data_IF_732338838777
#
_entry.id   IF_732338838777
#
_cell.length_a   1.000
_cell.length_b   1.000
_cell.length_c   1.000
_cell.angle_alpha   90.00
_cell.angle_beta   90.00
_cell.angle_gamma   90.00
#
_symmetry.space_group_name_H-M   'P 1'
#
loop_
_entity.id
_entity.type
_entity.pdbx_description
1 polymer ?
#
# COMPACT_ATOMS: atom_id res chain seq x y z
N UNK A 1 24.83 -13.61 6.66
CA UNK A 1 25.86 -13.10 7.52
C UNK A 1 25.49 -11.93 7.98
N UNK A 2 25.37 -11.30 9.24
CA UNK A 2 24.72 -10.14 9.31
C UNK A 2 26.04 -9.41 9.35
N UNK A 3 26.05 -8.41 8.26
CA UNK A 3 26.82 -6.97 7.87
C UNK A 3 27.34 -5.92 9.24
N UNK A 4 28.38 -5.25 9.32
CA UNK A 4 28.65 -4.42 9.87
C UNK A 4 28.56 -2.98 8.76
N UNK A 5 27.58 -2.30 9.30
CA UNK A 5 27.18 -0.81 8.55
C UNK A 5 28.05 0.55 9.19
N UNK A 6 28.58 1.25 8.46
CA UNK A 6 29.36 2.27 8.54
C UNK A 6 28.66 3.36 7.70
N UNK A 7 27.86 4.12 8.38
CA UNK A 7 27.07 5.61 8.00
C UNK A 7 27.82 7.14 7.84
N UNK A 8 28.83 7.02 6.68
CA UNK A 8 29.32 8.67 6.39
C UNK A 8 28.45 9.58 6.11
N UNK A 9 27.97 10.31 7.05
CA UNK A 9 26.58 11.52 7.30
C UNK A 9 26.87 12.07 8.68
N UNK A 10 25.66 12.93 8.67
CA UNK A 10 25.23 13.69 9.74
C UNK A 10 23.64 13.56 10.32
N UNK A 11 23.41 12.62 9.57
CA UNK A 11 21.84 12.53 9.92
C UNK A 11 21.86 11.19 11.14
N UNK A 12 21.16 11.92 12.36
CA UNK A 12 21.20 10.98 13.58
C UNK A 12 20.01 10.09 13.66
N UNK A 13 19.08 10.75 12.99
CA UNK A 13 17.73 9.86 12.72
C UNK A 13 17.81 8.72 11.87
N UNK A 14 18.81 8.70 10.95
CA UNK A 14 19.04 7.82 10.00
C UNK A 14 19.92 6.69 10.65
N UNK A 15 20.98 6.60 11.35
CA UNK A 15 21.74 6.27 12.20
C UNK A 15 20.57 5.80 13.42
N UNK A 16 19.87 6.15 13.94
CA UNK A 16 18.44 5.29 14.98
C UNK A 16 18.03 4.37 14.17
N UNK A 17 17.54 4.71 13.29
CA UNK A 17 16.98 4.06 12.53
C UNK A 17 17.60 2.42 11.84
N UNK A 18 18.72 3.08 11.40
CA UNK A 18 19.72 1.65 11.17
C UNK A 18 19.88 0.92 12.53
N UNK A 19 19.84 1.52 13.37
CA UNK A 19 20.90 0.97 14.49
C UNK A 19 19.52 0.35 15.34
N UNK A 20 17.99 0.62 15.14
CA UNK A 20 17.07 -0.16 15.61
C UNK A 20 16.44 -1.21 15.04
N UNK A 21 16.98 -1.25 13.66
CA UNK A 21 16.70 -2.73 13.10
C UNK A 21 16.80 -3.78 13.52
N UNK A 22 18.06 -3.91 14.18
CA UNK A 22 18.56 -4.89 14.04
C UNK A 22 19.02 -6.37 13.58
N UNK A 23 18.63 -5.74 12.04
CA UNK A 23 19.27 -6.18 11.05
C UNK A 23 20.69 -6.17 10.61
N UNK A 24 21.47 -5.64 10.83
CA UNK A 24 22.79 -5.43 10.98
C UNK A 24 23.86 -6.16 12.77
N UNK A 25 25.01 -6.58 12.41
CA UNK A 25 25.65 -6.56 13.52
C UNK A 25 26.19 -5.50 14.45
N UNK A 26 26.51 -4.29 13.39
CA UNK A 26 27.11 -3.27 14.43
C UNK A 26 26.90 -2.40 13.33
N UNK A 27 26.29 -1.04 13.54
CA UNK A 27 25.61 0.07 13.28
C UNK A 27 26.77 1.41 14.07
N UNK A 28 27.83 2.14 12.82
CA UNK A 28 28.39 3.15 13.22
C UNK A 28 28.21 4.24 12.39
N UNK A 29 28.49 5.27 12.97
CA UNK A 29 28.52 6.87 12.07
C UNK A 29 29.88 7.52 12.39
N UNK A 30 30.18 8.22 11.16
CA UNK A 30 31.30 9.14 11.24
C UNK A 30 30.94 10.54 10.19
N UNK A 31 31.47 11.09 10.56
CA UNK A 31 31.30 12.79 9.95
C UNK A 31 32.41 12.77 8.82
N UNK A 32 33.32 11.55 8.61
CA UNK A 32 34.74 11.53 7.65
C UNK A 32 34.65 10.46 7.15
N UNK A 33 35.49 10.39 5.95
CA UNK A 33 35.79 8.70 5.69
C UNK A 33 37.38 8.72 5.68
N UNK A 34 36.78 7.45 6.77
CA UNK A 34 38.50 6.43 7.16
C UNK A 34 39.19 5.85 5.61
N UNK A 35 40.42 6.50 4.81
CA UNK A 35 40.59 5.21 3.81
C UNK A 35 41.77 4.06 4.49
N UNK A 36 42.03 4.26 5.29
CA UNK A 36 42.63 3.30 6.32
C UNK A 36 41.72 2.22 6.55
N UNK A 37 40.62 2.22 6.96
CA UNK A 37 39.53 1.35 7.32
C UNK A 37 38.75 0.41 6.35
N UNK A 38 38.81 -1.15 6.72
CA UNK A 38 38.43 -1.46 5.99
C UNK A 38 36.76 -1.98 6.23
N UNK A 39 35.54 -1.77 4.91
CA UNK A 39 33.94 -0.96 5.38
C UNK A 39 33.22 -2.81 4.55
N UNK A 40 32.63 -3.28 5.96
CA UNK A 40 31.64 -4.45 4.58
C UNK A 40 30.28 -3.72 4.02
N UNK A 41 29.81 -2.65 4.60
CA UNK A 41 28.66 -1.63 3.97
C UNK A 41 29.17 -0.02 4.30
N UNK A 42 29.46 0.22 3.70
CA UNK A 42 29.51 1.97 3.43
C UNK A 42 28.50 2.77 2.64
N UNK A 43 27.99 3.37 3.83
CA UNK A 43 26.91 4.42 3.29
C UNK A 43 27.16 5.53 3.74
N UNK A 44 27.43 6.50 2.25
CA UNK A 44 28.44 7.91 2.28
C UNK A 44 27.07 8.96 1.83
N UNK A 45 26.82 10.15 2.28
CA UNK A 45 26.41 10.93 2.21
C UNK A 45 26.57 12.04 1.34
N UNK A 46 26.44 12.59 0.01
CA UNK A 46 26.79 13.52 -0.85
C UNK A 46 27.13 15.25 0.11
N UNK A 47 26.53 15.11 1.09
CA UNK A 47 26.66 15.88 2.18
C UNK A 47 27.98 16.25 2.97
N UNK A 48 28.08 14.92 3.14
CA UNK A 48 29.88 15.10 3.65
C UNK A 48 30.91 14.79 2.27
N UNK A 49 30.59 13.84 1.36
CA UNK A 49 31.38 13.68 0.36
C UNK A 49 30.91 13.93 -0.75
N UNK A 50 31.31 15.14 -1.51
CA UNK A 50 30.74 15.35 -3.07
C UNK A 50 30.55 14.09 -3.86
N UNK A 51 29.57 13.97 -4.85
CA UNK A 51 30.11 13.05 -5.69
C UNK A 51 31.62 13.15 -6.62
N UNK A 52 32.48 14.39 -6.92
CA UNK A 52 33.54 15.08 -7.37
C UNK A 52 34.77 14.17 -6.51
N UNK A 53 34.51 14.58 -4.88
CA UNK A 53 35.35 13.78 -3.94
C UNK A 53 35.34 12.21 -4.00
N UNK A 54 34.34 11.83 -4.06
CA UNK A 54 34.21 10.45 -3.96
C UNK A 54 34.56 9.69 -5.22
N UNK A 55 34.63 9.99 -6.22
CA UNK A 55 34.84 9.33 -7.23
C UNK A 55 36.33 9.45 -7.30
N UNK A 56 37.06 10.68 -7.16
CA UNK A 56 38.98 10.85 -6.95
C UNK A 56 39.34 9.59 -5.40
N UNK A 57 38.51 9.29 -4.36
CA UNK A 57 38.43 8.30 -3.35
C UNK A 57 38.44 7.20 -4.10
N UNK A 58 37.48 6.85 -4.57
CA UNK A 58 37.01 5.75 -4.43
C UNK A 58 38.00 4.41 -4.99
N UNK A 59 38.97 4.63 -5.97
CA UNK A 59 40.93 3.79 -5.68
C UNK A 59 41.10 3.34 -4.62
N UNK A 60 41.09 4.29 -3.79
CA UNK A 60 40.86 3.94 -2.41
C UNK A 60 40.34 3.63 -1.10
N UNK A 61 39.13 3.25 -1.55
CA UNK A 61 38.18 2.84 -0.32
C UNK A 61 38.32 1.59 -0.48
N UNK A 62 38.33 0.84 0.43
CA UNK A 62 38.09 -0.98 0.78
C UNK A 62 36.76 -0.91 1.20
N UNK A 63 35.68 -1.16 0.86
CA UNK A 63 34.73 -1.62 1.13
C UNK A 63 34.05 -2.27 -0.04
N UNK A 64 32.94 -3.61 0.58
CA UNK A 64 32.76 -5.03 -0.11
C UNK A 64 31.14 -4.29 -0.86
N UNK A 65 30.74 -3.48 -0.24
CA UNK A 65 29.59 -2.54 -0.73
C UNK A 65 29.60 -1.27 -0.34
N UNK A 66 29.35 -0.06 -1.15
CA UNK A 66 29.10 1.30 -1.08
C UNK A 66 27.77 1.74 -1.33
N UNK A 67 27.33 2.63 -0.70
CA UNK A 67 26.10 2.86 -1.01
C UNK A 67 26.14 4.67 -1.20
N UNK A 68 25.57 5.44 -1.78
CA UNK A 68 25.52 6.71 -1.85
C UNK A 68 24.30 7.57 -1.79
N UNK A 69 24.09 8.25 -0.75
CA UNK A 69 22.70 9.19 -0.42
C UNK A 69 22.97 10.29 -0.98
N UNK A 70 21.96 10.72 -2.28
CA UNK A 70 21.99 11.77 -2.81
C UNK A 70 20.89 12.80 -2.13
N UNK A 71 21.39 13.82 -1.75
CA UNK A 71 20.96 15.03 -1.39
C UNK A 71 20.04 15.58 -2.40
N UNK A 72 17.83 15.99 -1.70
CA UNK A 72 17.37 17.12 -2.98
C UNK A 72 17.99 18.52 -3.47
N UNK A 73 19.18 18.67 -3.13
CA UNK A 73 19.78 19.84 -3.58
C UNK A 73 19.90 19.85 -5.04
N UNK A 74 19.78 19.07 -5.89
CA UNK A 74 19.80 19.02 -7.35
C UNK A 74 18.93 18.69 -8.05
N UNK A 75 19.42 19.18 -9.81
CA UNK A 75 18.00 18.98 -10.52
C UNK A 75 18.37 17.56 -10.69
N UNK A 76 17.06 16.86 -11.28
CA UNK A 76 16.61 15.40 -11.82
C UNK A 76 17.35 15.02 -12.72
N UNK A 77 17.84 15.95 -13.59
CA UNK A 77 18.95 15.69 -14.78
C UNK A 77 20.17 14.99 -14.38
N UNK A 78 20.83 15.46 -12.76
CA UNK A 78 22.23 15.70 -12.42
C UNK A 78 22.13 14.58 -11.72
N UNK A 79 20.90 14.34 -10.98
CA UNK A 79 20.65 13.17 -10.19
C UNK A 79 20.81 11.91 -11.31
N UNK A 80 20.08 11.78 -11.99
CA UNK A 80 20.15 10.94 -13.00
C UNK A 80 21.60 10.33 -13.49
N UNK A 81 22.41 11.21 -14.17
CA UNK A 81 23.36 11.86 -14.78
C UNK A 81 24.40 10.74 -13.43
N UNK A 82 24.52 10.96 -11.92
CA UNK A 82 25.40 10.93 -11.37
C UNK A 82 24.96 9.44 -10.95
N UNK A 83 23.39 9.17 -10.69
CA UNK A 83 23.18 7.64 -10.98
C UNK A 83 23.78 7.14 -11.67
N UNK A 84 23.59 7.04 -13.38
CA UNK A 84 24.64 6.16 -13.65
C UNK A 84 26.00 6.00 -14.17
N UNK A 85 26.82 6.98 -13.84
CA UNK A 85 27.94 7.01 -13.22
C UNK A 85 28.40 6.62 -12.25
N UNK A 86 28.04 6.45 -10.89
CA UNK A 86 28.36 5.67 -10.29
C UNK A 86 28.03 4.50 -9.97
N UNK A 87 26.66 4.04 -11.00
CA UNK A 87 26.26 2.95 -11.38
C UNK A 87 27.45 2.20 -11.86
N UNK A 88 28.57 2.44 -12.97
CA UNK A 88 28.86 1.99 -13.89
C UNK A 88 30.58 1.57 -12.69
N UNK A 89 30.70 1.95 -11.39
CA UNK A 89 31.14 1.90 -10.66
C UNK A 89 31.28 0.86 -9.41
N UNK A 90 29.69 0.42 -9.45
CA UNK A 90 29.06 -1.06 -8.35
C UNK A 90 29.17 -0.01 -7.35
N UNK A 91 28.64 1.20 -7.61
CA UNK A 91 28.20 2.25 -6.09
C UNK A 91 26.52 1.95 -6.09
N UNK A 92 26.11 1.94 -5.24
CA UNK A 92 24.28 1.94 -5.37
C UNK A 92 24.27 3.04 -5.00
N UNK A 93 23.27 3.94 -5.99
CA UNK A 93 22.52 5.30 -5.36
C UNK A 93 21.06 4.95 -4.83
N UNK A 94 21.32 6.13 -3.92
CA UNK A 94 20.07 6.47 -3.13
C UNK A 94 19.26 7.42 -3.26
N UNK A 95 18.40 7.61 -4.13
CA UNK A 95 17.61 8.94 -4.51
C UNK A 95 17.65 9.84 -3.58
N UNK A 96 17.50 10.95 -3.84
CA UNK A 96 16.92 11.82 -2.50
C UNK A 96 15.43 11.70 -2.59
N UNK A 97 14.71 11.97 -1.05
CA UNK A 97 13.16 11.84 -0.93
C UNK A 97 12.62 10.74 -0.69
N UNK A 98 14.12 9.76 -0.13
CA UNK A 98 13.00 8.39 0.75
C UNK A 98 13.35 8.44 2.21
N UNK A 99 12.30 7.76 2.92
CA UNK A 99 12.18 7.95 4.39
C UNK A 99 13.20 6.78 4.82
N UNK A 100 14.02 7.33 5.85
CA UNK A 100 15.00 5.92 6.81
C UNK A 100 14.50 4.65 6.40
N UNK A 101 13.46 4.11 6.50
CA UNK A 101 12.78 2.91 6.12
C UNK A 101 13.36 2.49 4.65
N UNK A 102 12.39 3.34 3.79
CA UNK A 102 13.14 3.15 2.11
C UNK A 102 14.58 3.10 2.52
N UNK A 103 15.83 3.71 2.61
CA UNK A 103 17.17 3.82 2.51
C UNK A 103 17.13 2.20 3.12
N UNK A 104 17.16 2.12 4.56
CA UNK A 104 17.02 0.75 4.70
C UNK A 104 16.41 -0.49 4.10
N UNK A 105 15.42 -0.60 3.70
CA UNK A 105 14.81 -1.24 2.59
C UNK A 105 15.63 -1.32 1.15
N UNK A 106 16.17 -0.57 0.90
CA UNK A 106 16.64 -0.67 -0.80
C UNK A 106 18.30 -1.19 -0.17
N UNK A 107 18.98 -1.27 1.22
CA UNK A 107 20.40 -1.50 1.48
C UNK A 107 20.56 -3.28 1.84
N UNK A 108 19.37 -3.30 2.52
CA UNK A 108 18.97 -5.05 2.59
C UNK A 108 18.56 -5.37 2.10
N UNK A 109 17.53 -5.12 0.60
CA UNK A 109 17.17 -5.89 -0.58
C UNK A 109 19.02 -5.92 -1.48
N UNK A 110 19.56 -4.56 -1.17
CA UNK A 110 20.93 -4.91 -2.10
C UNK A 110 21.93 -5.86 -1.39
N UNK A 111 21.82 -6.04 -0.61
CA UNK A 111 22.95 -7.12 0.56
C UNK A 111 22.40 -8.26 0.74
N UNK A 112 21.29 -8.99 -0.41
CA UNK A 112 20.15 -10.39 0.27
C UNK A 112 19.91 -10.29 1.43
N UNK A 113 19.66 -9.44 2.57
CA UNK A 113 19.21 -9.73 4.01
C UNK A 113 17.62 -9.77 3.77
N UNK A 114 17.22 -10.65 4.28
CA UNK A 114 15.85 -11.03 4.83
C UNK A 114 15.75 -9.89 5.51
N UNK A 115 15.08 -8.98 5.16
CA UNK A 115 13.95 -8.38 6.24
C UNK A 115 13.08 -9.50 6.25
N UNK A 116 12.01 -9.25 7.11
CA UNK A 116 10.32 -9.48 8.14
C UNK A 116 10.32 -8.28 7.35
N UNK A 117 9.96 -8.17 5.80
CA UNK A 117 8.97 -6.49 5.65
C UNK A 117 7.45 -6.88 6.15
N UNK A 118 6.85 -6.53 5.95
CA UNK A 118 5.34 -6.62 6.98
C UNK A 118 4.30 -7.51 5.56
N UNK A 119 4.90 -9.02 5.67
CA UNK A 119 4.51 -9.68 4.81
C UNK A 119 3.07 -9.39 4.52
N UNK A 120 2.14 -9.36 5.87
CA UNK A 120 0.89 -9.29 5.69
C UNK A 120 0.03 -7.98 5.83
N UNK A 121 0.74 -7.15 5.23
CA UNK A 121 -0.20 -5.53 4.38
C UNK A 121 -0.09 -5.48 3.12
N UNK A 122 -1.51 -5.15 2.85
CA UNK A 122 -1.52 -4.85 1.67
C UNK A 122 -2.04 -3.05 1.36
N UNK A 123 -1.82 -2.44 0.24
CA UNK A 123 -1.90 -1.09 -0.31
C UNK A 123 -2.92 -1.24 -0.70
N UNK A 124 -3.72 -0.39 -1.28
CA UNK A 124 -4.66 -0.32 -2.71
C UNK A 124 -4.88 1.52 -2.19
N UNK A 125 -4.64 1.73 -3.62
CA UNK A 125 -4.25 3.04 -4.15
C UNK A 125 -5.42 3.53 -5.33
N UNK A 126 -6.07 4.70 -5.70
CA UNK A 126 -6.40 5.17 -6.70
C UNK A 126 -5.66 5.54 -7.66
N UNK A 127 -5.74 5.17 -9.59
CA UNK A 127 -5.60 6.53 -10.20
C UNK A 127 -6.03 7.50 -10.13
N UNK A 128 -7.02 7.92 -9.79
CA UNK A 128 -7.68 9.25 -9.28
C UNK A 128 -8.77 9.19 -8.73
N UNK A 129 -9.35 10.54 -8.32
CA UNK A 129 -10.77 10.43 -7.49
C UNK A 129 -11.61 9.55 -8.02
N UNK A 130 -12.69 8.94 -6.99
CA UNK A 130 -13.85 8.93 -7.06
C UNK A 130 -13.83 7.00 -7.77
N UNK A 131 -12.92 6.57 -8.01
CA UNK A 131 -12.46 5.19 -8.78
C UNK A 131 -13.08 4.09 -8.07
N UNK A 132 -13.23 4.57 -6.89
CA UNK A 132 -13.78 3.25 -5.71
C UNK A 132 -12.92 2.63 -5.18
N UNK A 133 -11.63 3.20 -4.71
CA UNK A 133 -10.94 2.34 -4.21
C UNK A 133 -10.73 2.55 -2.51
N UNK A 134 -11.71 2.47 -1.65
CA UNK A 134 -12.37 2.53 -0.62
C UNK A 134 -13.12 1.58 -0.18
N UNK A 135 -14.01 1.64 -1.28
CA UNK A 135 -15.29 0.95 -1.58
C UNK A 135 -14.31 -0.24 -1.86
N UNK A 136 -13.31 -0.44 -2.51
CA UNK A 136 -13.01 -2.14 -3.03
C UNK A 136 -12.22 -2.29 -1.96
N UNK A 137 -11.22 -1.41 -1.34
CA UNK A 137 -10.44 -2.29 -0.40
C UNK A 137 -10.78 -2.27 0.95
N UNK A 138 -12.19 -1.79 1.37
CA UNK A 138 -12.89 -2.24 2.68
C UNK A 138 -13.74 -3.10 1.91
N UNK A 139 -14.59 -3.56 0.85
CA UNK A 139 -14.83 -4.60 0.88
C UNK A 139 -13.83 -5.75 0.37
N UNK A 140 -12.81 -5.53 0.06
CA UNK A 140 -11.75 -6.53 0.75
C UNK A 140 -11.61 -7.50 1.68
N UNK A 141 -11.82 -6.18 2.43
CA UNK A 141 -11.61 -6.70 4.40
C UNK A 141 -12.64 -6.82 4.53
N UNK A 142 -13.71 -6.75 4.07
CA UNK A 142 -15.22 -7.42 4.99
C UNK A 142 -15.36 -8.90 4.22
N UNK A 143 -14.26 -9.55 3.15
CA UNK A 143 -14.71 -10.32 2.55
C UNK A 143 -14.31 -11.34 3.47
N UNK A 144 -12.60 -10.87 3.61
CA UNK A 144 -11.84 -11.87 4.22
C UNK A 144 -12.23 -12.12 5.72
N UNK A 145 -12.75 -11.13 6.15
CA UNK A 145 -13.34 -11.10 7.68
C UNK A 145 -14.18 -12.13 8.05
N UNK A 146 -15.28 -11.76 6.87
CA UNK A 146 -16.35 -12.84 6.97
C UNK A 146 -16.34 -14.21 6.52
N UNK A 147 -15.24 -14.77 5.35
CA UNK A 147 -15.13 -15.77 5.50
C UNK A 147 -13.94 -16.77 5.27
N UNK A 148 -12.53 -15.89 6.10
CA UNK A 148 -11.56 -16.82 6.71
C UNK A 148 -11.58 -16.66 8.75
N UNK A 149 -11.00 -17.21 9.24
CA UNK A 149 -10.62 -17.18 10.42
C UNK A 149 -9.45 -16.29 10.96
N UNK A 150 -9.05 -15.34 9.67
CA UNK A 150 -8.39 -14.50 9.97
C UNK A 150 -8.42 -13.15 10.85
N UNK A 151 -8.48 -12.39 11.72
CA UNK A 151 -7.92 -11.13 12.24
C UNK A 151 -7.46 -10.10 11.14
N UNK A 152 -8.64 -9.03 10.69
CA UNK A 152 -8.35 -8.16 9.67
C UNK A 152 -8.37 -6.82 10.17
N UNK A 153 -7.07 -5.82 10.16
CA UNK A 153 -7.30 -4.31 10.42
C UNK A 153 -7.36 -3.73 8.70
N UNK A 154 -8.32 -3.09 8.77
CA UNK A 154 -8.62 -2.23 8.02
C UNK A 154 -7.83 -0.89 7.89
N UNK A 155 -7.36 -0.59 7.50
CA UNK A 155 -6.59 1.49 7.76
C UNK A 155 -6.82 2.52 6.79
N UNK A 156 -7.63 2.86 6.88
CA UNK A 156 -8.23 4.11 5.97
C UNK A 156 -7.56 5.19 6.35
N UNK A 157 -6.99 5.13 4.92
CA UNK A 157 -5.61 6.54 4.99
C UNK A 157 -5.79 7.38 4.06
N UNK A 158 -6.73 7.39 3.87
CA UNK A 158 -7.64 8.29 1.93
C UNK A 158 -6.86 9.58 1.50
N UNK A 159 -6.33 10.31 2.35
CA UNK A 159 -6.09 11.61 2.44
C UNK A 159 -7.22 12.26 2.44
N UNK A 160 -8.08 11.91 2.46
CA UNK A 160 -9.41 12.82 2.60
C UNK A 160 -10.33 11.73 3.58
N UNK A 161 -11.37 12.91 4.40
CA UNK A 161 -11.99 12.12 5.33
C UNK A 161 -12.92 11.11 4.48
N UNK A 162 -13.07 9.91 5.39
CA UNK A 162 -14.14 8.52 4.46
C UNK A 162 -14.87 7.88 5.44
N UNK A 163 -16.05 7.77 5.38
CA UNK A 163 -16.89 7.60 6.37
C UNK A 163 -18.11 6.90 5.52
N UNK A 164 -18.27 6.88 4.88
CA UNK A 164 -19.44 6.95 4.36
C UNK A 164 -19.50 5.38 3.97
N UNK A 165 -19.20 4.59 4.71
CA UNK A 165 -18.82 2.56 4.79
C UNK A 165 -19.01 2.24 5.84
N UNK A 166 -18.96 3.18 7.42
CA UNK A 166 -19.43 2.96 8.41
C UNK A 166 -20.44 2.94 8.98
N UNK A 167 -21.28 2.18 9.24
CA UNK A 167 -22.19 1.96 10.02
C UNK A 167 -22.03 2.33 11.68
N UNK A 168 -23.09 3.31 11.84
CA UNK A 168 -23.19 3.53 13.24
C UNK A 168 -22.46 5.25 13.74
N UNK A 169 -22.49 4.80 15.15
CA UNK A 169 -21.97 6.36 15.91
C UNK A 169 -20.61 6.25 15.44
N UNK A 170 -19.67 6.50 14.68
CA UNK A 170 -17.70 7.26 14.78
C UNK A 170 -17.29 7.84 15.70
N UNK A 171 -18.26 8.59 16.80
CA UNK A 171 -17.66 9.05 17.93
C UNK A 171 -16.71 8.52 18.84
N UNK A 172 -15.55 9.19 18.94
CA UNK A 172 -14.51 8.47 19.83
C UNK A 172 -13.16 7.11 19.01
N UNK A 173 -13.73 7.27 17.69
CA UNK A 173 -12.95 6.47 17.09
C UNK A 173 -12.45 7.06 15.73
N UNK A 174 -11.27 6.65 15.26
CA UNK A 174 -10.25 7.19 13.89
C UNK A 174 -8.62 7.81 14.09
N UNK A 175 -8.31 7.79 13.54
CA UNK A 175 -7.14 8.47 13.52
C UNK A 175 -6.82 9.42 14.00
N UNK A 176 -7.69 10.19 14.73
CA UNK A 176 -7.51 12.01 15.59
C UNK A 176 -7.52 11.53 16.69
N UNK A 177 -7.81 10.39 16.91
CA UNK A 177 -7.93 9.57 18.55
C UNK A 177 -6.16 9.54 19.02
N UNK A 178 -5.90 8.83 17.86
CA UNK A 178 -4.02 8.38 18.47
C UNK A 178 -2.97 9.42 17.88
N UNK A 179 -3.89 10.32 16.73
CA UNK A 179 -2.48 11.46 16.87
C UNK A 179 -1.44 12.09 17.02
N UNK A 180 -1.95 12.18 18.44
CA UNK A 180 -0.71 12.74 19.20
C UNK A 180 0.61 11.77 19.51
N UNK A 181 -0.26 10.36 19.46
CA UNK A 181 0.69 9.33 19.56
C UNK A 181 1.70 8.41 18.81
N UNK A 182 0.63 8.76 17.06
CA UNK A 182 1.74 8.19 15.89
C UNK A 182 2.76 9.46 16.15
N UNK A 183 2.62 10.88 16.11
CA UNK A 183 3.54 11.61 15.63
C UNK A 183 4.64 11.74 16.88
N UNK A 184 4.68 11.00 18.26
CA UNK A 184 5.50 10.83 19.06
C UNK A 184 5.88 9.29 18.87
N UNK A 185 5.28 8.59 17.83
CA UNK A 185 6.17 6.89 17.78
C UNK A 185 5.82 6.44 19.40
N UNK A 186 4.99 6.99 19.56
CA UNK A 186 4.83 6.07 21.08
C UNK A 186 3.27 5.68 21.22
N UNK A 187 2.39 5.23 20.35
CA UNK A 187 1.07 4.34 20.30
C UNK A 187 1.45 3.02 20.74
N UNK A 188 0.76 2.33 21.22
CA UNK A 188 0.42 0.95 22.15
C UNK A 188 -0.54 0.10 21.02
N UNK A 189 -0.42 -0.86 21.51
CA UNK A 189 -1.49 -1.62 20.47
C UNK A 189 -2.80 -1.98 20.98
N UNK A 190 -3.04 -1.64 22.17
CA UNK A 190 -4.39 -1.34 22.97
C UNK A 190 -5.02 -0.27 22.29
N UNK A 191 -4.14 1.17 22.54
CA UNK A 191 -4.47 2.59 22.05
C UNK A 191 -5.21 2.15 20.12
N UNK A 192 -3.97 1.58 19.93
CA UNK A 192 -5.05 1.43 18.82
C UNK A 192 -6.13 0.41 18.39
N UNK A 193 -6.08 -0.41 18.90
CA UNK A 193 -7.11 -1.31 18.94
C UNK A 193 -8.26 -0.49 19.47
N UNK A 194 -8.42 0.71 20.20
CA UNK A 194 -9.18 1.63 20.81
C UNK A 194 -9.80 2.31 20.10
N UNK A 195 -8.84 2.79 18.87
CA UNK A 195 -9.52 4.20 18.47
C UNK A 195 -10.06 3.45 16.83
N UNK A 196 -10.48 1.83 16.53
CA UNK A 196 -10.77 1.15 15.73
C UNK A 196 -12.26 0.63 16.57
N UNK A 197 -13.15 0.76 14.84
CA UNK A 197 -14.27 0.26 15.10
C UNK A 197 -14.18 -1.61 14.85
N UNK A 198 -14.43 -2.41 15.68
CA UNK A 198 -14.67 -3.97 15.46
C UNK A 198 -16.00 -4.15 14.99
N UNK A 199 -15.81 -5.30 14.19
CA UNK A 199 -16.76 -6.07 13.62
C UNK A 199 -16.67 -7.43 13.39
N UNK A 200 -17.09 -8.54 14.38
CA UNK A 200 -16.41 -9.31 14.41
C UNK A 200 -14.74 -9.73 14.47
N UNK A 201 -14.10 -10.35 13.41
CA UNK A 201 -12.82 -10.18 13.18
C UNK A 201 -12.14 -9.29 12.06
N UNK A 202 -13.47 -8.29 11.97
CA UNK A 202 -12.52 -7.19 11.48
C UNK A 202 -12.80 -5.99 11.97
N UNK A 203 -11.42 -5.04 11.95
CA UNK A 203 -11.17 -3.50 12.64
C UNK A 203 -10.89 -3.02 11.47
N UNK A 204 -11.72 -1.42 11.80
CA UNK A 204 -11.68 -0.40 10.58
C UNK A 204 -10.78 0.62 11.88
N UNK A 205 -9.92 1.21 11.23
CA UNK A 205 -9.73 1.93 12.01
C UNK A 205 -10.31 3.83 10.98
N UNK A 206 -11.15 4.25 11.35
CA UNK A 206 -11.45 5.56 10.28
C UNK A 206 -10.54 6.85 9.81
N UNK A 207 -10.75 7.24 8.90
CA UNK A 207 -10.03 8.14 8.32
C UNK A 207 -10.05 9.40 9.18
N UNK A 208 -9.07 10.18 8.94
CA UNK A 208 -8.95 11.64 9.88
C UNK A 208 -10.00 12.34 8.99
N UNK A 209 -10.84 12.59 10.39
CA UNK A 209 -11.97 13.78 10.32
C UNK A 209 -11.79 15.08 10.00
N UNK A 210 -10.75 15.66 10.74
CA UNK A 210 -10.17 17.24 11.11
C UNK A 210 -9.17 17.81 9.46
N UNK A 211 -9.70 18.41 8.29
CA UNK A 211 -9.15 18.34 7.36
C UNK A 211 -8.26 19.22 7.66
N UNK A 212 -7.58 19.80 8.32
CA UNK A 212 -6.60 20.35 8.52
C UNK A 212 -5.50 19.49 8.91
N UNK A 213 -5.49 18.53 9.58
CA UNK A 213 -4.68 17.40 10.18
C UNK A 213 -3.83 16.54 8.98
N UNK A 214 -4.90 16.09 7.71
CA UNK A 214 -4.62 15.66 6.71
C UNK A 214 -3.19 16.18 6.47
N UNK A 215 -2.31 17.58 6.65
CA UNK A 215 -1.65 17.69 6.18
C UNK A 215 0.19 17.51 7.33
N UNK A 216 -0.20 17.56 8.25
CA UNK A 216 0.30 16.96 9.50
C UNK A 216 1.05 15.67 9.31
N UNK A 217 0.11 14.47 8.53
CA UNK A 217 0.85 13.21 8.73
C UNK A 217 2.03 12.98 7.30
N UNK A 218 2.84 12.44 8.08
CA UNK A 218 3.99 12.58 7.16
C UNK A 218 4.31 10.97 6.98
N UNK A 219 5.18 10.24 6.18
CA UNK A 219 5.03 9.38 5.59
C UNK A 219 5.93 7.98 6.15
N UNK A 220 6.47 8.61 7.28
CA UNK A 220 6.80 8.08 8.81
C UNK A 220 5.87 7.48 9.11
N UNK A 221 5.21 8.37 9.63
CA UNK A 221 3.63 8.20 10.81
C UNK A 221 2.74 7.29 10.56
N UNK A 222 2.87 6.74 9.57
CA UNK A 222 1.99 6.17 8.53
C UNK A 222 2.55 4.42 8.47
N UNK A 223 3.46 4.49 8.35
CA UNK A 223 4.66 3.61 7.92
C UNK A 223 4.95 2.43 9.20
N UNK A 224 5.05 3.69 10.48
CA UNK A 224 4.95 3.34 12.08
C UNK A 224 3.67 2.92 11.96
N UNK A 225 2.63 3.47 11.94
CA UNK A 225 1.45 3.06 11.88
C UNK A 225 0.85 1.15 11.27
N UNK A 226 1.04 1.27 10.44
CA UNK A 226 1.04 0.20 9.43
C UNK A 226 2.20 -1.11 10.12
N UNK A 227 3.12 -0.62 10.11
CA UNK A 227 3.88 -1.73 10.50
C UNK A 227 3.52 -2.62 12.62
N UNK A 228 2.82 -1.40 13.61
CA UNK A 228 2.27 -1.66 14.28
C UNK A 228 1.01 -2.33 14.46
N UNK A 229 0.09 -2.43 13.14
CA UNK A 229 -0.81 -2.99 12.88
C UNK A 229 -0.51 -4.57 12.61
N UNK A 230 0.28 -4.50 11.68
CA UNK A 230 0.34 -5.75 11.24
C UNK A 230 1.45 -6.66 12.23
N UNK A 231 1.64 -6.26 13.89
CA UNK A 231 2.15 -6.91 14.53
C UNK A 231 0.66 -7.41 15.31
N UNK A 232 -0.30 -7.22 15.35
CA UNK A 232 -1.65 -7.18 15.60
C UNK A 232 -2.74 -7.84 15.22
N UNK A 233 -2.87 -7.89 13.50
CA UNK A 233 -3.18 -8.24 12.50
C UNK A 233 -3.34 -9.74 11.43
N UNK A 234 -3.42 -10.59 11.60
CA UNK A 234 -3.21 -11.16 10.47
C UNK A 234 -2.79 -10.49 8.83
N UNK A 235 -3.92 -10.25 9.02
CA UNK A 235 -3.40 -9.60 7.95
C UNK A 235 -3.96 -7.85 7.96
N UNK A 236 -3.40 -6.84 7.61
CA UNK A 236 -3.78 -5.10 7.27
C UNK A 236 -3.78 -4.92 5.68
N UNK A 237 -5.14 -3.99 5.52
CA UNK A 237 -5.18 -3.87 4.21
C UNK A 237 -5.19 -2.15 4.77
N UNK A 238 -4.89 -1.51 3.78
CA UNK A 238 -4.41 -0.06 3.96
C UNK A 238 -5.44 0.92 2.48
N UNK A 239 -6.27 1.64 2.84
CA UNK A 239 -6.73 2.01 1.83
C UNK A 239 -5.93 3.66 1.52
N UNK A 240 -4.54 3.53 0.52
CA UNK A 240 -3.86 5.02 0.30
C UNK A 240 -4.75 6.05 -0.04
N UNK A 241 -6.13 5.69 -0.77
CA UNK A 241 -6.78 7.01 -1.30
C UNK A 241 -5.97 6.81 -3.20
N UNK A 242 -6.49 8.14 -3.34
CA UNK A 242 -5.55 8.69 -4.32
C UNK A 242 -5.32 9.96 -4.68
N UNK A 243 -4.68 10.66 -3.63
CA UNK A 243 -3.90 11.66 -3.25
C UNK A 243 -2.34 11.95 -3.08
N UNK A 244 -1.77 11.71 -4.56
CA UNK A 244 -0.13 11.71 -4.60
C UNK A 244 0.17 12.88 -3.45
N UNK A 245 0.35 13.45 -3.17
CA UNK A 245 0.71 14.96 -2.32
C UNK A 245 0.52 14.74 -1.07
N UNK A 246 0.01 13.21 -0.55
CA UNK A 246 -0.57 13.14 1.00
C UNK A 246 1.01 12.59 1.60
N UNK A 247 1.10 12.68 2.90
CA UNK A 247 2.31 11.84 3.58
C UNK A 247 1.37 10.41 3.53
N UNK A 248 0.17 10.63 3.76
CA UNK A 248 -0.87 9.09 3.99
C UNK A 248 -0.57 8.42 3.02
N UNK A 249 -0.56 8.61 2.06
CA UNK A 249 -0.73 8.11 0.64
C UNK A 249 1.05 7.32 0.21
N UNK A 250 2.29 8.34 0.43
CA UNK A 250 3.44 8.03 0.00
C UNK A 250 3.44 7.02 1.23
N UNK A 251 3.22 7.06 2.51
CA UNK A 251 3.73 6.16 3.41
C UNK A 251 2.87 4.61 3.46
N UNK A 252 1.83 5.30 3.07
CA UNK A 252 0.88 3.66 2.82
C UNK A 252 1.69 2.75 1.46
N UNK A 253 1.93 3.50 0.69
CA UNK A 253 2.81 2.81 -0.41
C UNK A 253 4.13 2.17 -0.34
N UNK A 254 4.76 2.75 0.35
CA UNK A 254 6.27 2.34 1.48
C UNK A 254 6.35 1.38 2.34
N UNK A 255 4.69 1.25 2.78
CA UNK A 255 4.96 0.76 4.17
C UNK A 255 4.81 -1.28 3.79
N UNK A 256 4.69 -1.40 2.46
CA UNK A 256 3.93 -3.10 1.61
C UNK A 256 5.08 -2.86 0.02
N UNK A 257 5.30 -4.06 0.06
CA UNK A 257 5.51 -3.94 -1.93
C UNK A 257 3.92 -4.94 -2.62
N UNK A 258 2.92 -5.38 -1.70
CA UNK A 258 1.54 -5.63 -2.36
C UNK A 258 0.88 -4.28 -2.10
N UNK A 259 0.99 -4.13 -3.33
CA UNK A 259 -0.04 -3.08 -4.15
C UNK A 259 -1.23 -3.25 -5.10
N UNK A 260 -2.28 -2.66 -4.61
CA UNK A 260 -2.99 -2.65 -5.53
C UNK A 260 -3.89 -1.64 -6.38
N UNK A 261 -3.77 -1.14 -7.33
CA UNK A 261 -4.16 0.14 -8.02
C UNK A 261 -5.20 0.14 -8.32
N UNK A 262 -6.41 0.77 -8.27
CA UNK A 262 -8.15 0.62 -8.58
C UNK A 262 -8.06 2.20 -9.68
N UNK A 263 -8.18 1.29 -10.89
CA UNK A 263 -8.44 2.43 -11.62
C UNK A 263 -10.17 2.62 -12.44
N UNK A 264 -10.83 3.57 -13.27
CA UNK A 264 -11.65 3.02 -14.32
C UNK A 264 -11.35 3.11 -15.85
N UNK A 265 -11.96 2.57 -16.58
CA UNK A 265 -11.86 2.82 -18.09
C UNK A 265 -11.88 4.43 -19.14
N UNK A 266 -11.60 5.17 -18.09
CA UNK A 266 -11.87 6.88 -18.21
C UNK A 266 -10.44 7.27 -18.52
N UNK A 267 -10.19 7.91 -20.01
CA UNK A 267 -8.93 8.84 -19.69
C UNK A 267 -8.41 9.51 -18.67
N UNK A 268 -9.20 10.23 -18.49
CA UNK A 268 -8.44 11.09 -16.76
C UNK A 268 -8.17 10.07 -15.82
N UNK A 269 -8.58 9.10 -15.77
CA UNK A 269 -7.80 8.07 -14.60
C UNK A 269 -6.23 7.51 -15.20
N UNK A 270 -6.30 7.83 -16.73
CA UNK A 270 -5.08 7.15 -17.37
C UNK A 270 -3.96 8.73 -17.49
N UNK A 271 -4.31 10.05 -17.45
CA UNK A 271 -3.57 11.25 -17.51
C UNK A 271 -3.26 11.20 -16.20
N UNK A 272 -4.41 11.12 -15.04
CA UNK A 272 -3.95 10.88 -13.60
C UNK A 272 -3.14 10.79 -13.09
N UNK A 273 -3.02 8.96 -13.65
CA UNK A 273 -1.82 8.09 -13.32
C UNK A 273 -0.93 8.57 -13.53
N UNK A 274 -0.57 9.00 -15.09
CA UNK A 274 0.94 9.01 -15.28
C UNK A 274 1.81 10.27 -14.74
N UNK A 275 0.98 11.33 -14.11
CA UNK A 275 1.58 12.04 -13.17
C UNK A 275 1.91 11.97 -12.07
N UNK A 276 0.97 10.69 -11.86
CA UNK A 276 1.61 9.97 -9.75
C UNK A 276 2.51 8.94 -10.71
N UNK A 277 2.89 8.34 -11.40
CA UNK A 277 3.90 7.97 -11.95
C UNK A 277 5.46 8.13 -11.68
N UNK A 278 4.76 9.33 -12.50
CA UNK A 278 6.49 10.20 -13.17
C UNK A 278 6.96 10.63 -11.96
N UNK A 279 5.92 11.31 -10.75
CA UNK A 279 6.24 12.46 -10.05
C UNK A 279 6.54 11.93 -8.51
N UNK A 280 6.10 10.47 -8.52
CA UNK A 280 5.30 9.94 -7.16
C UNK A 280 6.11 8.16 -7.25
N UNK A 281 5.35 7.25 -8.17
CA UNK A 281 6.20 5.97 -8.42
C UNK A 281 7.62 5.81 -8.71
N UNK A 282 8.09 6.56 -9.53
CA UNK A 282 9.30 6.97 -10.23
C UNK A 282 10.74 7.41 -8.95
N UNK A 283 9.92 8.52 -8.38
CA UNK A 283 10.70 9.13 -7.67
C UNK A 283 11.03 7.73 -6.40
N UNK A 284 9.82 6.70 -5.92
CA UNK A 284 10.00 6.11 -4.96
C UNK A 284 10.37 4.49 -5.10
N UNK A 285 10.99 4.28 -6.35
CA UNK A 285 11.52 3.75 -7.50
C UNK A 285 10.49 2.19 -7.07
N UNK A 286 8.71 2.94 -7.51
CA UNK A 286 8.15 1.58 -7.59
C UNK A 286 7.96 1.45 -8.96
N UNK A 287 8.25 0.12 -9.43
CA UNK A 287 8.13 -0.66 -10.83
C UNK A 287 6.11 -0.87 -10.72
N UNK A 288 6.24 -0.10 -11.77
CA UNK A 288 4.65 -0.30 -12.39
C UNK A 288 4.58 -2.09 -12.42
N UNK A 289 5.16 -2.95 -12.72
CA UNK A 289 5.33 -4.37 -12.94
C UNK A 289 4.94 -5.32 -12.14
N UNK A 290 5.17 -4.45 -11.01
CA UNK A 290 5.37 -5.06 -9.32
C UNK A 290 3.76 -4.50 -8.43
N UNK A 291 2.73 -3.86 -9.89
CA UNK A 291 0.99 -3.07 -9.07
C UNK A 291 0.54 -3.98 -9.92
N UNK A 292 -0.48 -4.80 -8.75
CA UNK A 292 -1.48 -5.42 -9.09
C UNK A 292 -2.66 -4.18 -9.38
N UNK A 293 -3.59 -4.63 -10.83
CA UNK A 293 -4.61 -3.69 -11.45
C UNK A 293 -6.05 -4.40 -11.30
N UNK A 294 -6.37 -3.30 -10.67
CA UNK A 294 -8.19 -3.33 -10.25
C UNK A 294 -8.72 -2.48 -10.91
N UNK A 295 -9.43 -3.25 -12.45
CA UNK A 295 -10.52 -2.14 -13.13
C UNK A 295 -11.78 -2.26 -12.45
N UNK A 296 -12.10 -0.88 -11.46
CA UNK A 296 -13.30 -0.77 -11.00
C UNK A 296 -14.57 -0.12 -12.12
N UNK A 297 -15.68 -0.65 -12.49
CA UNK A 297 -17.09 0.16 -12.90
C UNK A 297 -16.50 -0.25 -14.39
N UNK A 298 -15.93 -1.95 -14.63
CA UNK A 298 -15.61 -2.08 -16.07
C UNK A 298 -17.11 -2.47 -16.92
N UNK A 299 -16.71 -1.89 -17.97
CA UNK A 299 -17.51 -1.79 -18.69
C UNK A 299 -17.19 -2.85 -20.49
N UNK A 300 -17.98 -3.63 -20.99
CA UNK A 300 -17.74 -4.26 -22.33
C UNK A 300 -17.11 -3.15 -23.42
N UNK A 301 -18.20 -2.08 -23.42
CA UNK A 301 -18.17 -0.97 -24.32
C UNK A 301 -16.53 -0.21 -24.18
N UNK A 302 -16.12 -0.23 -23.29
CA UNK A 302 -14.89 1.01 -23.14
C UNK A 302 -13.63 -0.20 -23.01
N UNK A 303 -11.88 0.82 -23.12
CA UNK A 303 -11.23 -0.21 -23.58
C UNK A 303 -10.98 -1.44 -22.83
N UNK A 304 -10.55 -2.38 -23.46
CA UNK A 304 -10.49 -4.13 -22.77
C UNK A 304 -9.65 -3.90 -21.59
N UNK A 305 -9.54 -5.17 -20.75
CA UNK A 305 -8.67 -5.07 -19.18
C UNK A 305 -6.82 -5.42 -19.98
N UNK A 306 -6.83 -5.96 -21.31
CA UNK A 306 -5.94 -6.44 -21.55
C UNK A 306 -4.87 -5.10 -21.88
N UNK A 307 -5.58 -4.04 -22.75
CA UNK A 307 -5.24 -2.50 -23.39
C UNK A 307 -4.70 -1.73 -22.15
N UNK A 308 -5.42 -2.38 -21.00
CA UNK A 308 -5.47 -1.31 -20.03
C UNK A 308 -4.29 -1.62 -19.09
N UNK A 309 -4.16 -2.97 -19.00
CA UNK A 309 -2.82 -3.67 -18.14
C UNK A 309 -1.66 -3.57 -18.76
N UNK A 310 -1.44 -4.21 -20.12
CA UNK A 310 -0.31 -4.09 -20.76
C UNK A 310 0.13 -2.74 -21.61
N UNK A 311 -0.94 -2.11 -22.25
CA UNK A 311 -0.02 -1.01 -22.52
C UNK A 311 -0.19 0.44 -22.23
N UNK A 312 -1.02 0.97 -21.55
CA UNK A 312 -1.20 1.99 -20.49
C UNK A 312 -0.51 1.95 -19.00
N UNK A 313 -0.79 0.89 -18.45
CA UNK A 313 -0.63 0.84 -16.88
C UNK A 313 0.60 0.30 -16.96
N UNK A 314 1.45 -1.12 -17.81
CA UNK A 314 2.03 -1.74 -17.95
C UNK A 314 1.98 -2.13 -15.85
N UNK A 315 1.26 -2.97 -15.91
CA UNK A 315 0.83 -3.43 -14.59
C UNK A 315 -0.19 -5.05 -15.03
N UNK A 316 0.44 -5.78 -13.46
CA UNK A 316 -0.21 -6.96 -13.82
C UNK A 316 -1.87 -6.90 -13.61
N UNK A 317 -2.94 -7.39 -14.63
CA UNK A 317 -4.29 -7.55 -14.62
C UNK A 317 -4.73 -8.68 -13.63
N UNK A 318 -5.21 -7.82 -11.94
CA UNK A 318 -5.91 -8.75 -10.89
C UNK A 318 -7.32 -9.26 -11.62
N UNK A 319 -8.35 -8.00 -11.42
CA UNK A 319 -9.10 -8.55 -11.29
C UNK A 319 -9.92 -6.99 -11.93
N UNK A 320 -11.29 -7.57 -12.93
CA UNK A 320 -12.26 -6.33 -13.27
C UNK A 320 -13.57 -6.52 -12.24
N UNK A 321 -13.96 -5.43 -11.54
CA UNK A 321 -15.30 -5.08 -11.14
C UNK A 321 -16.46 -4.57 -11.97
N UNK A 322 -17.57 -5.50 -12.22
CA UNK A 322 -18.43 -4.75 -13.08
C UNK A 322 -19.37 -3.81 -12.69
N UNK A 323 -19.58 -2.54 -13.61
CA UNK A 323 -20.29 -1.57 -13.44
C UNK A 323 -21.88 -2.25 -12.84
N UNK A 324 -22.33 -1.50 -11.34
CA UNK A 324 -23.45 -2.23 -10.75
C UNK A 324 -24.32 -1.07 -11.07
N UNK A 325 -25.05 -0.82 -11.75
CA UNK A 325 -25.76 0.57 -11.74
C UNK A 325 -26.79 0.95 -10.71
N UNK A 326 -26.82 2.25 -10.07
CA UNK A 326 -27.48 2.75 -8.96
C UNK A 326 -26.53 2.44 -7.32
N UNK A 327 -26.03 1.20 -7.53
CA UNK A 327 -25.52 0.18 -6.27
C UNK A 327 -24.44 1.01 -5.60
N UNK A 328 -23.35 2.26 -6.43
CA UNK A 328 -22.83 2.94 -5.57
C UNK A 328 -23.73 4.04 -4.52
N UNK A 329 -24.58 4.60 -5.24
CA UNK A 329 -25.43 5.57 -4.78
C UNK A 329 -26.19 4.80 -3.10
N UNK A 330 -26.49 3.66 -3.97
CA UNK A 330 -27.06 2.96 -2.80
C UNK A 330 -26.31 2.51 -1.59
N UNK A 331 -25.13 2.08 -1.70
CA UNK A 331 -23.91 1.69 -1.05
C UNK A 331 -23.62 2.62 0.19
N UNK A 332 -23.56 3.99 -0.33
CA UNK A 332 -23.41 5.61 0.34
C UNK A 332 -24.73 5.53 1.48
N UNK A 333 -26.19 5.54 0.50
CA UNK A 333 -27.01 5.64 1.35
C UNK A 333 -26.92 4.45 2.32
N UNK A 334 -26.73 3.56 2.32
CA UNK A 334 -26.78 2.32 2.91
C UNK A 334 -25.45 2.00 4.36
N UNK A 335 -24.64 2.75 3.84
CA UNK A 335 -23.18 3.13 4.94
C UNK A 335 -22.58 1.71 4.96
N UNK A 336 -22.88 1.02 3.40
CA UNK A 336 -22.18 -0.59 3.34
C UNK A 336 -21.13 -0.44 2.33
N UNK A 337 -20.66 -1.45 2.07
CA UNK A 337 -19.77 -1.95 0.50
C UNK A 337 -20.81 -2.19 -0.62
N UNK A 338 -20.60 -2.56 -1.33
CA UNK A 338 -20.57 -3.52 -2.87
C UNK A 338 -21.13 -5.02 -2.49
N UNK A 339 -20.31 -5.52 -1.72
CA UNK A 339 -20.43 -6.79 -0.83
C UNK A 339 -22.02 -6.76 -0.34
N UNK A 340 -22.36 -8.28 -1.36
CA UNK A 340 -23.55 -9.17 -1.39
C UNK A 340 -24.81 -8.32 -1.78
N UNK A 341 -24.40 -7.09 -2.47
CA UNK A 341 -25.79 -6.65 -3.76
C UNK A 341 -25.32 -7.07 -5.02
N UNK A 342 -24.81 -7.70 -5.75
CA UNK A 342 -24.70 -7.97 -6.97
C UNK A 342 -23.56 -9.52 -7.50
N UNK A 343 -24.49 -10.54 -8.00
CA UNK A 343 -23.84 -11.63 -7.77
C UNK A 343 -22.49 -11.43 -8.47
N UNK A 344 -22.15 -10.79 -9.60
CA UNK A 344 -20.94 -10.55 -10.11
C UNK A 344 -19.76 -9.93 -10.07
N UNK A 345 -20.41 -9.03 -9.28
CA UNK A 345 -19.76 -7.52 -8.08
C UNK A 345 -18.52 -8.95 -7.27
N UNK A 346 -19.59 -9.69 -6.41
CA UNK A 346 -19.30 -11.00 -5.66
C UNK A 346 -17.93 -11.68 -5.89
N UNK A 347 -18.49 -12.61 -7.47
CA UNK A 347 -17.74 -13.18 -8.06
C UNK A 347 -16.07 -12.47 -7.85
N UNK A 348 -16.19 -11.29 -8.63
CA UNK A 348 -14.85 -11.37 -9.02
C UNK A 348 -14.30 -10.35 -7.93
N UNK A 349 -14.80 -10.08 -6.96
CA UNK A 349 -13.81 -9.59 -5.63
C UNK A 349 -13.80 -10.94 -4.58
N UNK A 350 -14.24 -11.68 -4.53
CA UNK A 350 -13.53 -13.28 -4.09
C UNK A 350 -12.37 -14.00 -5.30
N UNK A 351 -12.31 -13.41 -6.69
CA UNK A 351 -10.76 -13.52 -7.40
C UNK A 351 -10.37 -12.94 -7.37
N UNK A 352 -10.20 -11.41 -6.64
CA UNK A 352 -9.46 -10.45 -5.88
C UNK A 352 -8.56 -11.41 -4.75
N UNK A 353 -9.86 -11.43 -3.77
CA UNK A 353 -9.48 -12.64 -2.32
C UNK A 353 -8.56 -13.65 -2.91
N UNK A 354 -8.82 -14.53 -3.80
CA UNK A 354 -7.74 -15.38 -4.11
C UNK A 354 -6.93 -15.35 -4.37
N UNK A 355 -6.44 -13.71 -5.23
CA UNK A 355 -5.31 -13.46 -5.34
C UNK A 355 -3.90 -12.78 -4.32
N UNK A 356 -4.91 -12.53 -3.43
CA UNK A 356 -4.91 -11.92 -1.94
C UNK A 356 -3.90 -12.93 -0.99
N UNK A 357 -5.06 -14.22 -1.25
CA UNK A 357 -4.61 -15.40 -0.64
C UNK A 357 -3.32 -16.25 -1.19
N UNK A 358 -3.34 -16.19 -2.86
CA UNK A 358 -1.66 -17.28 -3.05
C UNK A 358 -0.93 -16.22 -2.61
N UNK A 359 -0.89 -14.44 -2.58
CA UNK A 359 0.27 -13.70 -2.29
C UNK A 359 0.97 -13.33 -1.35
N UNK A 360 -0.33 -13.74 -0.10
CA UNK A 360 0.03 -13.66 1.60
C UNK A 360 0.25 -15.32 1.81
N UNK A 361 0.09 -16.46 1.30
CA UNK A 361 -0.02 -17.75 1.22
C UNK A 361 -0.85 -18.39 2.30
N UNK A 362 -1.93 -17.87 2.04
CA UNK A 362 -3.11 -18.31 3.03
C UNK A 362 -4.27 -19.26 2.23
N UNK A 363 -4.65 -20.37 3.26
CA UNK A 363 -5.85 -21.12 2.35
C UNK A 363 -6.81 -20.17 1.72
N UNK A 364 -8.11 -20.06 1.19
CA UNK A 364 -8.86 -19.33 0.87
C UNK A 364 -9.81 -20.49 0.13
N UNK A 365 -11.04 -21.05 0.14
CA UNK A 365 -11.86 -21.53 -0.38
C UNK A 365 -13.20 -20.74 -0.33
N UNK A 366 -13.70 -20.43 -0.97
CA UNK A 366 -14.66 -19.15 -0.96
C UNK A 366 -16.22 -20.40 -0.96
N UNK A 367 -17.10 -19.68 0.23
CA UNK A 367 -18.24 -20.42 0.59
C UNK A 367 -19.15 -21.08 -0.61
N UNK A 368 -19.03 -22.25 -0.18
CA UNK A 368 -20.45 -22.80 -1.80
C UNK A 368 -22.05 -21.71 -1.31
N UNK A 369 -21.94 -21.26 -2.74
CA UNK A 369 -23.70 -20.75 -1.91
C UNK A 369 -24.16 -21.83 -2.94
N UNK A 370 -25.15 -22.51 -2.12
CA UNK A 370 -25.83 -23.51 -2.49
C UNK A 370 -26.79 -22.81 -3.48
N UNK A 371 -26.85 -22.85 -4.38
CA UNK A 371 -28.27 -22.09 -5.79
C UNK A 371 -29.32 -22.17 -5.43
N UNK A 372 -30.11 -22.27 -4.37
CA UNK A 372 -31.60 -21.67 -4.33
C UNK A 372 -32.35 -21.56 -5.79
N UNK A 373 -32.29 -22.86 -6.10
CA UNK A 373 -32.96 -23.19 -7.47
C UNK A 373 -34.11 -23.47 -6.77
N UNK A 374 -35.18 -22.37 -7.03
CA UNK A 374 -36.49 -22.42 -6.75
C UNK A 374 -37.46 -23.53 -7.72
N UNK A 375 -37.51 -24.08 -7.15
CA UNK A 375 -38.49 -24.94 -7.60
C UNK A 375 -39.96 -24.45 -7.51
N UNK A 376 -40.06 -23.78 -7.97
CA UNK A 376 -41.85 -22.65 -8.22
C UNK A 376 -42.24 -23.07 -9.76
N UNK A 377 -42.36 -24.20 -10.13
CA UNK A 377 -42.77 -23.98 -11.48
C UNK A 377 -43.07 -26.07 -11.58
N UNK A 378 -43.73 -26.72 -10.88
CA UNK A 378 -44.06 -28.30 -11.37
C UNK A 378 -45.48 -28.65 -10.27
N UNK A 379 -46.54 -27.74 -10.10
CA UNK A 379 -47.43 -29.09 -10.20
C UNK A 379 -48.48 -28.14 -10.95
N UNK A 380 -48.46 -28.54 -12.00
CA UNK A 380 -49.92 -28.26 -12.56
C UNK A 380 -50.60 -29.82 -12.30
N UNK A 381 -51.54 -29.64 -11.20
CA UNK A 381 -52.58 -30.38 -11.46
C UNK A 381 -54.09 -30.04 -12.37
N UNK A 382 -54.50 -30.60 -13.15
CA UNK A 382 -55.35 -30.98 -14.18
C UNK A 382 -56.51 -31.77 -12.76
N UNK A 383 -57.14 -30.52 -12.83
CA UNK A 383 -58.96 -31.18 -11.99
C UNK A 383 -60.14 -30.46 -12.47
N UNK A 384 -60.93 -30.56 -13.31
CA UNK A 384 -62.11 -29.59 -13.77
C UNK A 384 -62.70 -29.76 -12.86
N UNK A 385 -63.67 -28.78 -12.70
CA UNK A 385 -65.55 -29.01 -12.28
C UNK A 385 -65.78 -27.95 -12.41
N UNK A 386 -66.77 -27.79 -13.50
CA UNK A 386 -67.68 -26.88 -13.86
C UNK A 386 -68.48 -26.31 -12.78
N UNK A 387 -68.88 -25.70 -12.41
CA UNK A 387 -70.93 -25.35 -12.89
C UNK A 387 -71.36 -23.73 -11.93
N UNK A 388 -71.54 -23.11 -12.61
CA UNK A 388 -72.49 -21.88 -12.15
C UNK A 388 -72.63 -21.28 -10.64
N UNK A 389 -73.01 -20.30 -10.46
CA UNK A 389 -73.64 -18.83 -10.72
C UNK A 389 -73.81 -17.45 -10.05
N UNK A 390 -74.25 -16.67 -10.68
CA UNK A 390 -74.87 -15.63 -10.76
C UNK A 390 -73.97 -14.94 -9.59
#
# INVERSE_FOLDING_TARGET
>A
MKMNVTLICNDIQLYNSFSASELFNSVKIGSELDLDTKYDCLIISDRILGYDDLTNKLPHIDAENIFYLLSDSRSESRINSIKYVLMSKNIFVVPPRLTDRQIIDRVCQKLDIDRLMTNNAITFFGADSKVGTTMTAQAAAEVLAAETVLKIGFLNLSGQPSFNYIPGNIEGFGMDQIKTKIFNFVLSEEELKSAMVQKGKLHILPSVKILSDLRYYKPRHVEYLINLATGIFDIVIADAGSYPNSGLFIGALNATKFRYMVTTQQESCKSAFEMTRDQVLNVLDIDTSEIMLIINRYSELMPNNYKLADEFYKMVHAVSLPNVPGAFWQAEEQRKTLCGMDYHYDMQLRGLIKIIAGQLGFEYSPPDKKKKIGFSGLFRKSGGNSLWNL
#
